data_IF_281166366679
#
_entry.id   IF_281166366679
#
_cell.length_a   1.000
_cell.length_b   1.000
_cell.length_c   1.000
_cell.angle_alpha   90.00
_cell.angle_beta   90.00
_cell.angle_gamma   90.00
#
_symmetry.space_group_name_H-M   'P 1'
#
loop_
_entity.id
_entity.type
_entity.pdbx_description
1 polymer ?
#
# COMPACT_ATOMS: atom_id res chain seq x y z
N UNK A 1 2.53 11.29 -9.12
CA UNK A 1 3.66 10.86 -9.63
C UNK A 1 4.61 12.48 -9.32
N UNK A 2 4.61 13.59 -9.87
CA UNK A 2 5.18 14.53 -9.73
C UNK A 2 5.32 15.28 -8.68
N UNK A 3 4.00 15.56 -7.73
CA UNK A 3 3.97 15.70 -6.15
C UNK A 3 4.55 14.66 -4.92
N UNK A 4 4.43 13.28 -5.60
CA UNK A 4 4.50 12.45 -4.76
C UNK A 4 6.29 12.61 -4.70
N UNK A 5 6.92 12.45 -5.77
CA UNK A 5 8.58 12.83 -5.88
C UNK A 5 9.17 14.14 -4.99
N UNK A 6 8.02 15.44 -5.26
CA UNK A 6 8.47 16.46 -4.51
C UNK A 6 8.12 16.46 -3.00
N UNK A 7 7.15 15.85 -2.65
CA UNK A 7 7.06 15.18 -0.83
C UNK A 7 8.31 14.64 -0.53
N UNK A 8 8.02 13.46 -1.21
CA UNK A 8 9.62 12.58 -1.22
C UNK A 8 11.07 12.98 -0.80
N UNK A 9 11.00 13.99 -1.47
CA UNK A 9 12.40 14.84 -1.75
C UNK A 9 12.39 15.60 -0.80
N UNK A 10 11.14 16.47 -0.20
CA UNK A 10 11.19 17.52 0.35
C UNK A 10 11.26 16.94 2.03
N UNK A 11 11.12 15.45 2.37
CA UNK A 11 11.16 14.66 3.74
C UNK A 11 12.52 14.29 3.25
N UNK A 12 12.88 14.09 2.42
CA UNK A 12 15.01 13.86 1.88
C UNK A 12 15.51 15.00 2.43
N UNK A 13 14.86 16.05 1.95
CA UNK A 13 16.01 17.33 1.76
C UNK A 13 15.48 18.10 2.92
N UNK A 14 14.39 18.19 3.56
CA UNK A 14 14.84 19.28 5.15
C UNK A 14 14.80 18.78 5.77
N UNK A 15 15.29 17.75 6.46
CA UNK A 15 15.16 17.09 7.22
C UNK A 15 16.61 16.51 7.91
N UNK A 16 17.20 17.09 8.98
CA UNK A 16 18.05 17.22 10.59
C UNK A 16 18.28 15.28 10.63
N UNK A 17 19.05 14.98 11.57
CA UNK A 17 18.99 13.05 12.02
C UNK A 17 18.00 12.65 12.14
N UNK A 18 16.49 13.06 12.50
CA UNK A 18 15.72 12.31 12.65
C UNK A 18 15.09 11.66 11.41
N UNK A 19 15.28 11.98 10.18
CA UNK A 19 14.39 11.23 9.25
C UNK A 19 15.32 9.93 8.60
N UNK A 20 16.30 10.03 9.46
CA UNK A 20 17.33 8.24 9.31
C UNK A 20 17.04 7.37 10.37
N UNK A 21 15.70 7.71 11.14
CA UNK A 21 15.22 7.08 11.91
C UNK A 21 13.57 6.76 11.45
N UNK A 22 13.33 6.87 10.33
CA UNK A 22 12.15 6.58 9.63
C UNK A 22 12.02 5.20 8.58
N UNK A 23 10.90 4.65 8.96
CA UNK A 23 11.07 3.15 7.91
C UNK A 23 10.21 3.78 6.41
N UNK A 24 10.74 4.13 5.29
CA UNK A 24 10.35 4.16 4.11
C UNK A 24 9.37 2.59 3.34
N UNK A 25 8.04 3.18 3.25
CA UNK A 25 6.92 2.35 2.73
C UNK A 25 6.72 2.91 1.61
N UNK A 26 6.59 1.93 0.49
CA UNK A 26 5.97 2.01 -0.81
C UNK A 26 5.37 1.14 -1.32
N UNK A 27 4.12 1.21 -2.65
CA UNK A 27 3.24 0.46 -3.00
C UNK A 27 3.86 -0.81 -3.56
N UNK A 28 3.74 -1.83 -3.77
CA UNK A 28 4.18 -3.08 -3.99
C UNK A 28 3.87 -2.57 -5.93
N UNK A 29 4.75 -2.63 -7.13
CA UNK A 29 3.92 -2.87 -8.21
C UNK A 29 3.61 -4.41 -8.44
N UNK A 30 2.52 -4.65 -9.33
CA UNK A 30 2.05 -5.54 -10.02
C UNK A 30 2.68 -6.36 -10.70
N UNK A 31 2.94 -7.55 -10.74
CA UNK A 31 3.65 -8.33 -11.42
C UNK A 31 3.00 -9.10 -12.42
N UNK A 32 3.39 -9.15 -14.35
CA UNK A 32 2.70 -9.71 -14.83
C UNK A 32 2.00 -10.72 -15.07
N UNK A 33 1.11 -11.58 -14.99
CA UNK A 33 0.23 -13.06 -15.12
C UNK A 33 -0.02 -13.08 -16.43
N UNK A 34 0.77 -14.18 -17.22
CA UNK A 34 0.69 -14.26 -18.58
C UNK A 34 -0.91 -15.36 -18.60
N UNK A 35 -1.22 -15.87 -17.52
CA UNK A 35 -2.64 -16.71 -17.88
C UNK A 35 -3.79 -16.00 -17.88
N UNK A 36 -3.70 -14.52 -17.38
CA UNK A 36 -4.65 -13.42 -17.12
C UNK A 36 -4.87 -12.30 -17.80
N UNK A 37 -3.57 -12.43 -18.74
CA UNK A 37 -2.92 -11.07 -19.70
C UNK A 37 -3.22 -9.97 -18.70
N UNK A 38 -2.58 -9.85 -17.58
CA UNK A 38 -2.74 -8.62 -16.80
C UNK A 38 -1.57 -8.72 -16.08
N UNK A 39 -1.35 -7.29 -14.90
CA UNK A 39 -0.70 -6.99 -13.70
C UNK A 39 -1.58 -7.26 -12.56
N UNK A 40 -0.93 -7.81 -11.82
CA UNK A 40 -1.64 -9.14 -10.55
C UNK A 40 -0.47 -8.68 -9.33
N UNK A 41 -1.28 -8.55 -8.65
CA UNK A 41 -0.80 -8.68 -6.97
C UNK A 41 -1.40 -9.89 -6.57
N UNK A 42 -0.07 -11.01 -5.66
CA UNK A 42 -0.87 -12.28 -5.07
C UNK A 42 -0.82 -11.90 -3.78
N UNK A 43 -2.34 -11.72 -3.36
CA UNK A 43 -2.86 -11.87 -1.76
C UNK A 43 -2.87 -13.00 -1.04
N UNK A 44 -2.62 -13.82 -2.19
CA UNK A 44 -2.45 -15.30 -1.13
C UNK A 44 -3.99 -16.38 -0.72
N UNK A 45 -4.65 -15.40 -1.38
CA UNK A 45 -6.17 -15.62 -1.37
C UNK A 45 -7.01 -14.94 -0.08
N UNK A 46 -6.17 -13.77 0.21
CA UNK A 46 -7.00 -13.29 1.51
C UNK A 46 -7.66 -11.94 1.07
N UNK A 47 -7.40 -11.37 -0.73
CA UNK A 47 -8.43 -10.53 -1.35
C UNK A 47 -9.17 -11.14 -2.70
N UNK A 48 -10.00 -11.14 -2.28
CA UNK A 48 -11.22 -11.73 -4.07
C UNK A 48 -11.96 -11.15 -4.47
N UNK A 49 -12.01 -9.74 -4.53
CA UNK A 49 -12.45 -8.74 -5.20
C UNK A 49 -11.77 -7.66 -5.59
N UNK A 50 -12.07 -7.39 -6.78
CA UNK A 50 -11.36 -6.79 -7.54
C UNK A 50 -11.79 -5.43 -6.82
N UNK A 51 -10.65 -4.14 -7.02
CA UNK A 51 -10.90 -3.20 -6.56
C UNK A 51 -9.16 -2.06 -6.75
N UNK A 52 -10.00 -0.51 -6.83
CA UNK A 52 -8.73 0.27 -6.61
C UNK A 52 -7.85 0.13 -5.38
N UNK A 53 -8.56 -0.34 -3.92
CA UNK A 53 -8.23 -0.61 -2.82
C UNK A 53 -7.67 -1.53 -2.90
N UNK A 54 -7.11 -2.07 -3.05
CA UNK A 54 -6.25 -3.32 -3.26
C UNK A 54 -5.13 -3.32 -3.08
N UNK A 55 -4.15 -2.86 -2.14
CA UNK A 55 -2.52 -2.81 -1.96
C UNK A 55 -1.51 -3.59 -1.26
N UNK A 56 -0.42 -3.53 -1.55
CA UNK A 56 0.38 -4.14 -0.70
C UNK A 56 1.68 -3.12 -0.03
N UNK A 57 1.83 -2.52 0.86
CA UNK A 57 3.16 -1.88 1.31
C UNK A 57 4.18 -2.62 1.68
N UNK A 58 5.67 -2.04 1.18
CA UNK A 58 6.80 -3.24 1.14
C UNK A 58 7.78 -1.95 1.44
N UNK A 59 8.90 -2.29 1.73
CA UNK A 59 9.85 -1.61 2.17
C UNK A 59 10.57 -0.97 1.19
N UNK A 60 10.91 0.11 1.18
CA UNK A 60 11.83 0.62 -0.33
C UNK A 60 12.61 -0.58 -0.99
N UNK A 61 12.78 -0.64 -1.90
CA UNK A 61 14.00 -1.69 -2.63
C UNK A 61 13.81 -3.09 -2.23
N UNK A 62 12.77 -3.24 -1.32
CA UNK A 62 12.33 -4.69 -1.36
C UNK A 62 11.11 -5.79 -1.25
N UNK A 63 10.79 -5.27 -2.71
CA UNK A 63 9.30 -5.92 -3.42
C UNK A 63 9.14 -7.32 -3.86
N UNK A 64 10.55 -8.11 -2.89
CA UNK A 64 10.60 -8.94 -2.94
C UNK A 64 10.39 -10.18 -1.63
N UNK A 65 10.02 -9.20 -0.59
CA UNK A 65 9.85 -9.68 0.95
C UNK A 65 8.45 -9.86 1.00
N UNK A 66 7.82 -10.15 2.63
CA UNK A 66 6.52 -10.31 2.69
C UNK A 66 5.75 -8.67 2.80
N UNK A 67 5.02 -8.45 2.77
CA UNK A 67 4.33 -6.97 2.67
C UNK A 67 3.95 -6.40 3.89
N UNK A 68 4.71 -5.48 4.61
CA UNK A 68 4.66 -4.70 5.77
C UNK A 68 3.38 -3.98 6.23
N UNK A 69 2.02 -4.08 5.05
CA UNK A 69 0.72 -4.16 5.37
C UNK A 69 -0.33 -4.47 4.20
N UNK A 70 -1.30 -5.51 3.89
CA UNK A 70 -2.31 -5.71 3.10
C UNK A 70 -3.31 -5.56 3.07
N UNK A 71 -3.92 -4.79 2.50
CA UNK A 71 -5.44 -4.09 2.31
C UNK A 71 -6.00 -4.77 1.34
N UNK A 72 -7.04 -5.23 1.16
CA UNK A 72 -8.19 -5.16 0.17
C UNK A 72 -9.42 -5.95 0.29
N UNK A 73 -10.01 -5.67 -0.60
CA UNK A 73 -11.56 -6.19 -0.72
C UNK A 73 -12.02 -7.86 -0.63
N UNK A 74 -12.68 -7.97 0.22
CA UNK A 74 -13.57 -9.25 -0.04
C UNK A 74 -15.22 -9.60 -0.34
N UNK A 75 -15.67 -8.31 0.31
CA UNK A 75 -17.20 -8.57 -0.09
C UNK A 75 -17.53 -6.84 -0.63
N UNK A 76 -18.86 -6.70 -0.41
CA UNK A 76 -19.13 -5.46 -0.49
C UNK A 76 -18.69 -4.06 -0.19
N UNK A 77 -18.69 -4.08 1.20
CA UNK A 77 -18.23 -3.15 2.02
C UNK A 77 -17.59 -3.70 3.47
N UNK A 78 -17.22 -5.02 3.19
CA UNK A 78 -15.99 -5.96 3.97
C UNK A 78 -14.51 -6.37 3.21
N UNK A 79 -13.22 -5.92 3.91
CA UNK A 79 -11.81 -5.39 4.00
C UNK A 79 -11.29 -6.32 4.68
N UNK A 80 -9.80 -6.93 3.84
CA UNK A 80 -9.29 -7.68 4.88
C UNK A 80 -7.68 -6.55 5.13
N UNK A 81 -7.28 -6.42 6.61
CA UNK A 81 -6.16 -5.44 6.85
C UNK A 81 -5.54 -6.69 7.81
N UNK A 82 -4.40 -7.09 6.73
CA UNK A 82 -3.09 -7.65 7.29
C UNK A 82 -1.87 -6.60 7.60
N UNK A 83 -1.36 -6.67 9.03
CA UNK A 83 0.04 -5.82 9.09
C UNK A 83 0.85 -6.79 10.24
N UNK A 84 2.08 -6.31 10.02
CA UNK A 84 3.15 -6.80 10.59
C UNK A 84 4.27 -5.37 10.98
N UNK A 85 4.88 -6.35 12.09
CA UNK A 85 5.98 -5.27 12.41
C UNK A 85 7.15 -4.63 11.35
N UNK A 86 7.20 -3.24 10.94
CA UNK A 86 7.30 -2.39 12.38
C UNK A 86 5.71 -1.73 12.74
N UNK A 87 4.67 -1.79 11.58
CA UNK A 87 3.18 -1.77 11.77
C UNK A 87 2.83 -1.75 12.81
N UNK A 88 1.97 -0.41 13.62
CA UNK A 88 1.04 -1.02 14.76
C UNK A 88 -0.42 -0.96 14.37
N UNK A 89 -1.08 -1.49 15.01
CA UNK A 89 -2.61 -2.01 14.59
C UNK A 89 -3.49 -0.09 14.10
N UNK A 90 -3.53 0.57 14.96
CA UNK A 90 -3.52 2.02 14.60
C UNK A 90 -2.80 2.75 13.53
N UNK A 91 -1.71 2.43 12.92
CA UNK A 91 -0.96 3.19 11.89
C UNK A 91 -1.93 2.53 10.83
N UNK A 92 -1.82 1.12 10.51
CA UNK A 92 -2.52 0.56 9.35
C UNK A 92 -3.77 0.76 9.33
N UNK A 93 -4.60 0.63 10.47
CA UNK A 93 -5.75 1.02 9.83
C UNK A 93 -6.25 2.85 9.56
N UNK A 94 -5.44 3.63 9.92
CA UNK A 94 -5.32 4.82 9.42
C UNK A 94 -4.50 5.23 8.25
N UNK A 95 -3.83 4.56 7.48
CA UNK A 95 -3.59 3.78 5.88
C UNK A 95 -5.14 3.61 5.54
N UNK A 96 -5.10 2.37 6.02
CA UNK A 96 -6.73 1.91 5.26
C UNK A 96 -7.65 2.73 4.99
N UNK A 97 -7.93 3.49 5.99
CA UNK A 97 -9.26 4.59 5.81
C UNK A 97 -8.58 6.01 5.22
N UNK A 98 -7.27 6.09 5.12
CA UNK A 98 -6.76 7.25 4.00
C UNK A 98 -7.31 6.35 2.33
N UNK A 99 -7.21 5.60 1.89
CA UNK A 99 -7.40 4.39 0.72
C UNK A 99 -8.71 4.42 0.41
N UNK A 100 -10.04 4.53 1.53
CA UNK A 100 -11.23 4.29 1.38
C UNK A 100 -11.48 6.12 1.44
N UNK A 101 -10.84 6.75 0.77
CA UNK A 101 -11.40 8.13 0.33
C UNK A 101 -12.46 8.12 -1.38
N UNK A 102 -13.94 7.84 -0.92
CA UNK A 102 -15.07 8.03 -1.98
C UNK A 102 -14.62 9.40 -2.44
N UNK A 103 -14.25 9.14 -3.56
CA UNK A 103 -14.80 10.15 -4.44
C UNK A 103 -16.33 10.38 -4.56
N UNK A 104 -16.50 11.31 -3.54
CA UNK A 104 -18.23 11.41 -3.67
C UNK A 104 -18.99 11.67 -5.16
N UNK A 105 -18.75 11.25 -5.83
CA UNK A 105 -18.89 12.15 -6.88
C UNK A 105 -18.37 11.23 -8.72
N UNK A 106 -17.99 10.25 -8.48
CA UNK A 106 -18.04 9.07 -9.57
C UNK A 106 -18.50 7.83 -9.62
N UNK A 107 -19.86 7.84 -9.93
CA UNK A 107 -20.48 6.63 -10.31
C UNK A 107 -20.50 6.84 -11.51
#
# INVERSE_FOLDING_TARGET
>A
AHRDEEMAQVLKHRVEPAVRKLVQLENRQPSWCNELGAFILNFNGRVTRSSVKNFQLVEENRDDTEPVLQFGRVANDEFTLDFQWPMSPFQAFAIALSSCDSKLACD
#
